data_IF_256045780826
#
_entry.id   IF_256045780826
#
_cell.length_a   1.000
_cell.length_b   1.000
_cell.length_c   1.000
_cell.angle_alpha   90.00
_cell.angle_beta   90.00
_cell.angle_gamma   90.00
#
_symmetry.space_group_name_H-M   'P 1'
#
loop_
_entity.id
_entity.type
_entity.pdbx_description
1 polymer ?
#
# COMPACT_ATOMS: atom_id res chain seq x y z
N UNK A 1 22.37 -6.46 -14.18
CA UNK A 1 21.92 -7.85 -13.59
C UNK A 1 21.49 -8.62 -14.82
N UNK A 2 21.45 -10.11 -14.48
CA UNK A 2 21.32 -11.35 -15.25
C UNK A 2 19.78 -11.30 -15.21
N UNK A 3 19.03 -11.83 -16.42
CA UNK A 3 17.55 -11.74 -16.94
C UNK A 3 17.82 -12.60 -17.89
N UNK A 4 16.66 -13.08 -18.12
CA UNK A 4 16.44 -13.65 -19.17
C UNK A 4 14.74 -13.30 -19.95
N UNK A 5 14.59 -13.42 -21.34
CA UNK A 5 13.40 -12.36 -21.28
C UNK A 5 12.56 -13.64 -21.78
N UNK A 6 11.36 -13.96 -21.10
CA UNK A 6 10.29 -15.00 -20.98
C UNK A 6 9.14 -14.58 -22.14
N UNK A 7 8.72 -13.89 -22.36
CA UNK A 7 7.66 -13.15 -23.59
C UNK A 7 8.21 -11.69 -23.89
N UNK A 8 7.85 -11.62 -25.13
CA UNK A 8 7.86 -10.33 -25.74
C UNK A 8 7.18 -9.71 -27.08
N UNK A 9 6.24 -8.76 -27.02
CA UNK A 9 5.63 -7.98 -27.92
C UNK A 9 6.27 -6.42 -28.29
N UNK A 10 6.04 -6.35 -29.40
CA UNK A 10 6.08 -4.91 -29.52
C UNK A 10 5.22 -4.20 -28.31
N UNK A 11 6.77 -3.07 -28.09
CA UNK A 11 6.70 -2.41 -26.99
C UNK A 11 6.20 -3.01 -25.11
N UNK A 12 6.13 -4.33 -25.53
CA UNK A 12 6.04 -4.72 -24.53
C UNK A 12 6.98 -6.02 -24.08
N UNK A 13 7.53 -6.37 -22.83
CA UNK A 13 8.85 -7.31 -22.78
C UNK A 13 8.40 -7.76 -21.07
N UNK A 14 8.19 -9.23 -20.71
CA UNK A 14 8.17 -9.71 -19.80
C UNK A 14 9.57 -10.89 -19.60
N UNK A 15 10.33 -9.78 -18.86
CA UNK A 15 11.80 -10.86 -18.21
C UNK A 15 11.52 -11.60 -16.77
N UNK A 16 12.50 -12.29 -17.02
CA UNK A 16 12.57 -13.06 -15.48
C UNK A 16 13.98 -12.82 -14.81
N UNK A 17 14.34 -12.17 -13.53
CA UNK A 17 15.51 -11.82 -13.50
C UNK A 17 16.16 -13.18 -12.45
N UNK A 18 17.59 -13.79 -12.62
CA UNK A 18 18.30 -14.77 -12.18
C UNK A 18 18.20 -14.71 -10.60
N UNK A 19 17.03 -14.13 -10.37
CA UNK A 19 16.35 -14.44 -8.70
C UNK A 19 15.39 -15.45 -8.74
N UNK A 20 15.08 -16.36 -8.39
CA UNK A 20 13.55 -16.71 -8.23
C UNK A 20 12.69 -16.24 -6.86
N UNK A 21 13.22 -15.18 -6.36
CA UNK A 21 12.67 -14.72 -5.30
C UNK A 21 12.87 -13.44 -5.20
N UNK A 22 12.62 -12.14 -4.85
CA UNK A 22 12.82 -10.96 -4.63
C UNK A 22 12.27 -10.12 -3.05
N UNK A 23 13.23 -9.94 -2.30
CA UNK A 23 12.64 -8.74 -1.32
C UNK A 23 11.65 -7.88 -1.93
N UNK A 24 10.87 -7.32 -1.07
CA UNK A 24 9.58 -6.16 -1.28
C UNK A 24 10.78 -5.28 -1.59
N UNK A 25 11.49 -4.88 -0.67
CA UNK A 25 12.63 -3.43 -1.06
C UNK A 25 12.80 -3.30 -2.70
N UNK A 26 13.58 -4.41 -3.07
CA UNK A 26 14.45 -5.17 -4.31
C UNK A 26 13.32 -5.05 -5.32
N UNK A 27 11.63 -5.27 -5.06
CA UNK A 27 11.13 -5.43 -5.97
C UNK A 27 10.63 -3.74 -6.15
N UNK A 28 10.33 -3.26 -5.01
CA UNK A 28 10.16 -1.45 -5.19
C UNK A 28 11.27 -0.42 -6.13
N UNK A 29 12.58 -0.83 -5.27
CA UNK A 29 13.90 -0.21 -6.12
C UNK A 29 13.29 -0.75 -7.32
N UNK A 30 13.34 -2.08 -8.15
CA UNK A 30 13.62 -1.88 -9.75
C UNK A 30 12.69 -1.19 -10.14
N UNK A 31 10.74 -1.45 -9.33
CA UNK A 31 10.00 -0.95 -9.54
C UNK A 31 10.26 0.67 -10.66
N UNK A 32 10.78 1.33 -9.16
CA UNK A 32 10.79 3.23 -8.84
C UNK A 32 11.88 2.82 -10.04
N UNK A 33 13.32 2.22 -10.30
CA UNK A 33 14.25 2.73 -11.38
C UNK A 33 13.44 2.81 -12.59
N UNK A 34 12.61 1.24 -12.98
CA UNK A 34 11.75 1.42 -14.46
C UNK A 34 10.96 2.44 -14.29
N UNK A 35 10.13 2.80 -13.98
CA UNK A 35 9.57 3.96 -13.81
C UNK A 35 10.27 5.37 -14.39
N UNK A 36 11.18 5.24 -13.61
CA UNK A 36 11.70 6.95 -13.82
C UNK A 36 12.29 6.99 -14.85
N UNK A 37 12.65 5.67 -15.87
CA UNK A 37 12.94 5.90 -17.15
C UNK A 37 12.19 6.64 -18.25
N UNK A 38 12.75 7.34 -19.12
CA UNK A 38 11.74 8.32 -20.02
C UNK A 38 11.21 7.08 -21.00
N UNK A 39 11.63 5.99 -21.42
CA UNK A 39 11.12 5.35 -22.28
C UNK A 39 10.21 4.28 -22.28
N UNK A 40 9.94 4.13 -20.29
CA UNK A 40 8.88 3.16 -19.97
C UNK A 40 8.37 3.56 -19.52
N UNK A 41 6.91 3.23 -20.14
CA UNK A 41 5.83 3.71 -20.27
C UNK A 41 5.06 3.47 -18.79
N UNK A 42 4.99 1.99 -18.36
CA UNK A 42 4.28 1.71 -17.67
C UNK A 42 5.29 -0.11 -17.34
N UNK A 43 5.49 -0.09 -15.80
CA UNK A 43 6.67 -1.21 -15.64
C UNK A 43 5.62 -2.10 -14.06
N UNK A 44 5.41 -3.63 -13.91
CA UNK A 44 5.19 -4.00 -12.93
C UNK A 44 6.40 -5.03 -12.66
N UNK A 45 6.59 -5.45 -11.33
CA UNK A 45 7.32 -6.27 -10.93
C UNK A 45 6.46 -7.07 -10.05
N UNK A 46 7.20 -8.49 -10.14
CA UNK A 46 6.52 -9.47 -9.21
C UNK A 46 7.64 -10.27 -8.56
N UNK A 47 7.14 -9.95 -7.67
CA UNK A 47 8.72 -10.26 -6.37
C UNK A 47 8.21 -11.73 -6.18
N UNK A 48 7.45 -12.52 -6.49
CA UNK A 48 7.03 -13.68 -5.68
C UNK A 48 7.81 -14.68 -6.94
N UNK A 49 7.85 -14.14 -8.29
CA UNK A 49 8.11 -15.32 -9.45
C UNK A 49 9.44 -14.34 -10.17
N UNK A 50 9.86 -13.31 -9.54
CA UNK A 50 11.18 -12.94 -10.08
C UNK A 50 11.15 -12.36 -11.59
N UNK A 51 9.53 -11.71 -11.97
CA UNK A 51 9.29 -11.33 -13.60
C UNK A 51 9.13 -9.85 -13.09
N UNK A 52 9.77 -9.31 -14.52
CA UNK A 52 9.10 -7.84 -14.53
C UNK A 52 8.52 -8.03 -15.51
N UNK A 53 7.07 -6.97 -15.62
CA UNK A 53 6.91 -6.84 -17.05
C UNK A 53 7.00 -5.13 -17.48
N UNK A 54 7.50 -5.03 -18.28
CA UNK A 54 7.59 -3.34 -19.09
C UNK A 54 7.32 -3.50 -19.56
N UNK A 55 6.40 -1.98 -20.48
CA UNK A 55 5.80 -1.25 -21.53
C UNK A 55 6.63 -0.62 -21.73
N UNK A 56 7.11 -0.08 -23.06
CA UNK A 56 7.97 0.75 -23.48
C UNK A 56 7.70 1.32 -24.59
N UNK A 57 8.33 2.86 -24.83
CA UNK A 57 8.49 3.40 -26.33
C UNK A 57 9.91 3.56 -26.59
N UNK A 58 10.06 3.23 -27.89
CA UNK A 58 11.47 3.34 -28.41
C UNK A 58 12.37 1.83 -28.77
N UNK A 59 13.22 1.71 -28.40
CA UNK A 59 14.15 0.65 -29.50
C UNK A 59 14.45 -0.55 -28.25
N UNK A 60 13.83 -1.69 -28.62
CA UNK A 60 14.16 -2.82 -27.67
C UNK A 60 16.05 -2.61 -27.11
N UNK A 61 16.72 -2.57 -27.59
CA UNK A 61 17.93 -2.48 -27.37
C UNK A 61 18.34 -2.05 -26.20
N UNK A 62 17.64 -0.42 -26.09
CA UNK A 62 18.04 0.24 -25.12
C UNK A 62 17.32 -0.06 -23.82
N UNK A 63 16.09 -0.97 -23.58
CA UNK A 63 15.69 -1.44 -22.38
C UNK A 63 16.88 -2.56 -21.99
N UNK A 64 17.13 -3.66 -23.06
CA UNK A 64 18.03 -4.66 -22.69
C UNK A 64 19.74 -4.25 -21.70
N UNK A 65 20.03 -2.94 -22.58
CA UNK A 65 21.12 -2.03 -22.30
C UNK A 65 20.83 -1.39 -20.45
N UNK A 66 19.52 -0.83 -20.50
CA UNK A 66 19.18 -0.51 -18.93
C UNK A 66 19.05 -1.29 -17.76
N UNK A 67 18.20 -2.47 -18.36
CA UNK A 67 18.37 -3.80 -17.49
C UNK A 67 19.56 -4.77 -17.21
N UNK A 68 20.41 -4.67 -17.89
CA UNK A 68 21.87 -4.98 -17.85
C UNK A 68 22.93 -3.99 -17.12
N UNK A 69 22.38 -2.77 -17.71
CA UNK A 69 23.19 -1.76 -16.14
C UNK A 69 22.91 -1.94 -15.24
N UNK A 70 21.53 -2.02 -14.63
CA UNK A 70 20.96 -2.50 -13.51
C UNK A 70 21.79 -2.95 -12.14
N UNK A 71 21.84 -2.44 -10.79
CA UNK A 71 22.11 -2.50 -9.72
C UNK A 71 21.88 -2.16 -8.61
N UNK A 72 20.99 -2.99 -7.86
CA UNK A 72 20.31 -2.56 -6.44
C UNK A 72 20.75 -1.61 -5.16
N UNK A 73 22.48 -1.73 -5.42
CA UNK A 73 23.31 -0.86 -5.10
C UNK A 73 23.91 0.70 -4.99
N UNK A 74 23.26 0.70 -6.45
CA UNK A 74 23.62 1.57 -6.70
C UNK A 74 22.56 2.43 -7.70
N UNK A 75 21.10 2.12 -7.05
CA UNK A 75 19.81 2.58 -7.29
C UNK A 75 19.55 3.84 -6.04
N UNK A 76 19.78 5.34 -6.46
CA UNK A 76 19.67 6.31 -5.29
C UNK A 76 17.78 5.92 -5.36
N UNK A 77 16.85 5.56 -4.15
CA UNK A 77 15.94 5.24 -4.06
C UNK A 77 15.66 6.32 -2.72
N UNK A 78 14.31 7.04 -2.86
CA UNK A 78 13.78 8.01 -2.03
C UNK A 78 14.05 6.68 -0.88
N UNK A 79 14.34 7.37 0.53
CA UNK A 79 14.00 6.66 1.66
C UNK A 79 12.48 6.29 2.03
N UNK A 80 11.73 7.34 1.78
CA UNK A 80 10.38 6.78 2.30
C UNK A 80 10.11 6.04 1.11
N UNK A 81 10.29 5.47 0.34
CA UNK A 81 9.91 4.74 -0.96
C UNK A 81 9.73 3.04 0.24
N UNK A 82 11.02 2.74 0.48
CA UNK A 82 11.15 1.66 1.00
C UNK A 82 10.69 1.51 2.31
N UNK A 83 10.27 2.51 2.83
CA UNK A 83 10.08 2.38 4.40
C UNK A 83 8.21 2.29 4.31
N UNK A 84 7.45 2.74 2.89
CA UNK A 84 6.06 2.58 2.97
C UNK A 84 6.20 1.91 1.80
N UNK A 85 6.36 0.62 1.90
CA UNK A 85 5.71 -0.38 0.99
C UNK A 85 4.57 -1.09 0.97
N UNK A 86 3.41 -0.72 0.14
CA UNK A 86 2.55 -1.37 0.55
C UNK A 86 2.12 -2.66 -0.32
N UNK A 87 2.98 -2.82 -0.91
CA UNK A 87 3.54 -4.88 -1.11
C UNK A 87 3.68 -5.42 0.32
N UNK A 88 4.19 -5.25 1.13
CA UNK A 88 4.29 -5.68 2.46
C UNK A 88 3.01 -5.58 3.28
N UNK A 89 2.74 -4.33 3.46
CA UNK A 89 0.81 -4.26 3.88
C UNK A 89 0.16 -5.28 3.16
N UNK A 90 -0.15 -5.17 1.41
CA UNK A 90 -1.00 -6.30 0.95
C UNK A 90 -0.76 -7.84 1.24
N UNK A 91 0.94 -8.01 1.35
CA UNK A 91 0.63 -9.59 1.89
C UNK A 91 0.38 -10.01 3.29
N UNK A 92 0.40 -8.49 4.26
CA UNK A 92 0.10 -9.16 5.58
C UNK A 92 -1.41 -9.05 5.58
N UNK A 93 -2.08 -8.56 5.26
CA UNK A 93 -3.43 -8.58 5.54
C UNK A 93 -4.23 -9.74 4.54
N UNK A 94 -4.12 -9.87 3.27
CA UNK A 94 -4.01 -10.97 2.56
C UNK A 94 -4.08 -12.68 3.86
N UNK A 95 -3.11 -12.34 4.51
CA UNK A 95 -2.43 -13.72 4.69
C UNK A 95 -3.58 -13.53 6.55
N UNK A 96 -3.84 -12.54 6.93
CA UNK A 96 -4.93 -12.31 7.65
C UNK A 96 -6.39 -12.99 7.23
N UNK A 97 -6.51 -12.18 6.74
CA UNK A 97 -8.01 -12.51 5.65
C UNK A 97 -8.01 -14.13 5.53
N UNK A 98 -6.82 -14.80 4.99
CA UNK A 98 -6.75 -16.19 4.23
C UNK A 98 -7.09 -16.92 5.78
N UNK A 99 -5.92 -16.16 6.91
CA UNK A 99 -6.29 -17.37 8.08
C UNK A 99 -7.46 -17.11 8.86
N UNK A 100 -8.38 -15.64 8.69
CA UNK A 100 -9.34 -15.58 9.25
C UNK A 100 -10.70 -16.69 8.48
N UNK A 101 -10.76 -16.86 7.91
CA UNK A 101 -11.80 -17.60 6.82
C UNK A 101 -11.05 -18.97 7.04
N UNK A 102 -9.50 -19.38 7.09
CA UNK A 102 -9.48 -21.19 7.17
C UNK A 102 -9.34 -21.53 9.19
N UNK A 103 -9.17 -20.36 9.47
CA UNK A 103 -9.78 -20.64 10.94
C UNK A 103 -11.62 -21.26 11.39
N UNK A 104 -12.19 -20.11 10.40
CA UNK A 104 -13.57 -20.41 10.56
C UNK A 104 -14.38 -21.88 10.30
N UNK A 105 -13.75 -22.42 9.20
CA UNK A 105 -13.88 -23.36 8.55
C UNK A 105 -13.62 -24.46 9.54
N UNK A 106 -12.12 -24.34 9.87
CA UNK A 106 -11.52 -25.42 10.82
C UNK A 106 -12.04 -25.28 11.99
N UNK A 107 -12.81 -24.03 12.88
CA UNK A 107 -13.81 -24.46 14.30
C UNK A 107 -14.91 -25.11 13.42
N UNK A 108 -15.82 -24.82 12.94
CA UNK A 108 -16.84 -25.67 12.30
C UNK A 108 -16.96 -26.58 11.94
N UNK A 109 -15.38 -27.27 11.21
CA UNK A 109 -15.30 -29.15 11.51
C UNK A 109 -14.97 -29.85 12.83
N UNK A 110 -14.18 -29.17 13.51
CA UNK A 110 -13.10 -29.85 14.56
C UNK A 110 -13.88 -29.73 15.48
N UNK A 111 -14.20 -28.71 16.63
CA UNK A 111 -15.23 -28.28 17.21
C UNK A 111 -16.43 -29.12 17.47
N UNK A 112 -16.56 -29.85 18.19
CA UNK A 112 -17.79 -30.39 18.76
C UNK A 112 -18.70 -29.61 18.78
N UNK A 113 -19.86 -29.63 19.04
CA UNK A 113 -21.31 -28.32 18.97
C UNK A 113 -20.87 -28.02 20.12
N UNK A 114 -21.31 -28.58 21.25
CA UNK A 114 -21.47 -27.68 22.62
C UNK A 114 -20.00 -26.62 22.81
N UNK A 115 -18.90 -27.27 22.54
CA UNK A 115 -17.99 -26.45 22.57
C UNK A 115 -18.27 -24.66 21.31
N UNK A 116 -18.07 -25.77 20.72
CA UNK A 116 -18.49 -24.25 19.02
C UNK A 116 -19.65 -23.23 19.91
N UNK A 117 -21.34 -24.06 20.52
CA UNK A 117 -21.54 -23.11 21.14
C UNK A 117 -21.28 -22.25 22.18
N UNK A 118 -20.54 -22.52 23.13
CA UNK A 118 -20.05 -22.15 23.59
C UNK A 118 -18.93 -20.90 23.57
N UNK A 119 -17.95 -21.02 22.48
CA UNK A 119 -17.83 -20.01 21.60
C UNK A 119 -17.80 -19.57 21.14
N UNK A 120 -19.32 -19.57 20.33
CA UNK A 120 -20.05 -18.34 19.83
C UNK A 120 -20.39 -17.23 21.16
N UNK A 121 -20.67 -18.18 21.83
CA UNK A 121 -21.81 -17.14 23.18
C UNK A 121 -20.93 -16.35 23.63
N UNK A 122 -19.75 -16.87 23.99
CA UNK A 122 -18.67 -16.23 24.52
C UNK A 122 -17.88 -14.94 23.81
N UNK A 123 -17.99 -15.27 22.24
CA UNK A 123 -17.77 -14.09 21.59
C UNK A 123 -18.50 -13.07 21.04
N UNK A 124 -19.94 -13.35 21.30
CA UNK A 124 -20.90 -12.33 20.98
C UNK A 124 -20.86 -11.42 22.08
N UNK A 125 -20.35 -11.99 23.46
CA UNK A 125 -20.15 -10.76 24.70
C UNK A 125 -19.51 -9.91 23.77
N UNK A 126 -18.85 -9.24 23.29
CA UNK A 126 -17.54 -8.58 22.63
C UNK A 126 -18.59 -7.77 21.80
N UNK A 127 -19.28 -8.01 21.07
CA UNK A 127 -20.24 -7.48 20.15
C UNK A 127 -21.02 -6.53 20.87
N UNK A 128 -21.84 -7.35 21.78
CA UNK A 128 -23.19 -7.04 22.52
C UNK A 128 -22.68 -5.77 23.62
N UNK A 129 -21.43 -6.34 24.18
CA UNK A 129 -21.11 -5.43 25.01
C UNK A 129 -20.37 -3.42 24.04
N UNK A 130 -19.98 -3.78 22.78
CA UNK A 130 -19.57 -2.29 22.13
C UNK A 130 -21.07 -1.84 21.88
N UNK A 131 -22.48 -2.34 21.50
CA UNK A 131 -23.47 -1.86 21.02
C UNK A 131 -24.07 -1.25 22.51
N UNK A 132 -23.78 -2.19 23.81
CA UNK A 132 -24.43 -1.37 24.94
C UNK A 132 -23.62 0.03 25.48
N UNK A 133 -22.58 0.02 25.24
CA UNK A 133 -21.54 1.01 25.30
C UNK A 133 -22.08 2.30 24.44
N UNK A 134 -21.90 2.17 23.44
CA UNK A 134 -22.97 2.86 22.50
C UNK A 134 -24.22 4.08 22.56
N UNK A 135 -24.90 2.50 23.02
CA UNK A 135 -26.28 3.15 23.73
C UNK A 135 -26.79 4.25 24.40
N UNK A 136 -25.20 3.36 25.61
CA UNK A 136 -25.38 4.44 26.86
C UNK A 136 -24.54 5.76 26.54
N UNK A 137 -23.74 5.76 25.92
CA UNK A 137 -23.16 7.18 25.47
C UNK A 137 -24.16 7.79 24.48
N UNK A 138 -25.55 7.59 24.22
CA UNK A 138 -26.28 8.24 23.51
C UNK A 138 -26.43 8.01 22.15
N UNK A 139 -25.24 7.07 21.13
CA UNK A 139 -25.22 7.36 19.59
C UNK A 139 -25.42 6.02 19.50
N UNK A 140 -26.46 6.30 18.26
CA UNK A 140 -26.64 5.58 17.13
C UNK A 140 -26.70 5.20 16.26
N UNK A 141 -25.02 4.26 16.62
CA UNK A 141 -24.17 3.53 15.55
C UNK A 141 -24.43 2.10 14.88
N UNK A 142 -24.19 1.73 13.99
CA UNK A 142 -23.85 0.27 13.57
C UNK A 142 -23.80 -1.01 14.46
N UNK A 143 -22.99 -0.15 15.47
CA UNK A 143 -22.74 -1.15 16.94
C UNK A 143 -23.98 -1.66 17.46
N UNK A 144 -24.96 -0.91 17.64
CA UNK A 144 -26.23 -1.17 18.29
C UNK A 144 -27.05 -2.07 17.20
N UNK A 145 -27.24 -1.82 15.60
CA UNK A 145 -27.45 -3.21 14.94
C UNK A 145 -27.15 -4.48 15.20
N UNK A 146 -25.70 -4.23 14.87
CA UNK A 146 -24.79 -5.45 15.59
C UNK A 146 -25.14 -6.34 16.26
N UNK A 147 -25.16 -6.04 17.60
CA UNK A 147 -25.50 -6.23 19.17
C UNK A 147 -26.59 -6.71 18.97
N UNK A 148 -27.88 -6.03 18.43
CA UNK A 148 -29.29 -6.85 18.59
C UNK A 148 -28.99 -7.68 17.66
N UNK A 149 -28.98 -7.83 16.09
CA UNK A 149 -28.54 -8.64 15.25
C UNK A 149 -28.09 -10.28 15.54
N UNK A 150 -26.72 -10.22 16.94
CA UNK A 150 -26.13 -11.33 17.23
C UNK A 150 -26.72 -11.25 18.29
N UNK A 151 -27.74 -10.76 18.99
CA UNK A 151 -27.76 -11.43 20.59
C UNK A 151 -29.42 -12.07 20.13
N UNK A 152 -30.03 -11.38 19.41
CA UNK A 152 -31.49 -11.93 18.95
C UNK A 152 -31.35 -13.52 18.55
N UNK A 153 -30.30 -13.78 17.45
CA UNK A 153 -29.53 -15.01 17.23
C UNK A 153 -28.73 -15.91 17.96
N UNK A 154 -28.16 -15.71 19.25
CA UNK A 154 -28.01 -16.16 20.14
C UNK A 154 -29.42 -16.85 21.41
N UNK A 155 -30.05 -15.76 21.29
CA UNK A 155 -31.40 -16.23 22.23
C UNK A 155 -31.98 -16.79 21.51
N UNK A 156 -32.34 -16.94 20.58
CA UNK A 156 -32.77 -17.92 19.38
C UNK A 156 -32.12 -19.39 19.00
N UNK A 157 -30.93 -19.35 19.68
CA UNK A 157 -29.90 -20.81 19.96
C UNK A 157 -29.25 -20.93 17.87
N UNK A 158 -29.72 -19.58 17.19
CA UNK A 158 -28.80 -19.90 16.39
C UNK A 158 -27.50 -19.45 16.23
N UNK A 159 -27.06 -20.20 16.39
CA UNK A 159 -25.24 -19.87 16.24
C UNK A 159 -25.18 -20.29 15.40
N UNK A 160 -25.08 -20.41 14.47
CA UNK A 160 -25.12 -20.43 12.53
C UNK A 160 -24.78 -19.22 12.43
N UNK A 161 -26.60 -18.61 12.36
CA UNK A 161 -26.40 -16.90 11.99
C UNK A 161 -25.39 -16.16 12.99
N UNK A 162 -25.50 -16.44 14.03
CA UNK A 162 -24.37 -15.63 15.13
C UNK A 162 -23.12 -15.20 14.67
N UNK A 163 -22.08 -16.74 14.48
CA UNK A 163 -21.24 -16.45 14.02
C UNK A 163 -20.81 -16.62 12.47
N UNK A 164 -21.97 -16.62 11.64
CA UNK A 164 -21.63 -15.78 10.18
C UNK A 164 -21.80 -14.26 9.96
N UNK A 165 -22.80 -14.01 11.12
CA UNK A 165 -22.93 -12.41 11.43
C UNK A 165 -21.73 -11.84 12.05
N UNK A 166 -20.79 -12.15 12.95
CA UNK A 166 -19.65 -12.06 13.45
C UNK A 166 -18.59 -12.29 12.81
N UNK A 167 -18.30 -13.13 11.54
CA UNK A 167 -17.43 -13.62 11.10
C UNK A 167 -17.13 -12.07 9.99
N UNK A 168 -18.89 -11.83 9.07
CA UNK A 168 -18.82 -11.25 8.43
C UNK A 168 -18.16 -9.85 9.10
N UNK A 169 -18.70 -9.53 10.05
CA UNK A 169 -17.88 -8.06 10.83
C UNK A 169 -16.46 -8.21 10.78
N UNK A 170 -15.81 -9.35 11.33
CA UNK A 170 -14.61 -9.35 11.63
C UNK A 170 -13.99 -9.50 10.75
N UNK A 171 -14.25 -10.06 9.02
CA UNK A 171 -13.82 -9.72 7.87
C UNK A 171 -13.98 -8.23 7.87
N UNK A 172 -14.95 -7.35 7.57
CA UNK A 172 -15.50 -5.65 7.75
C UNK A 172 -14.38 -4.99 8.10
N UNK A 173 -13.86 -5.13 9.71
CA UNK A 173 -12.91 -4.87 10.51
C UNK A 173 -11.36 -5.16 9.93
N UNK A 174 -11.26 -5.95 9.33
CA UNK A 174 -10.36 -6.37 9.02
C UNK A 174 -10.11 -5.14 7.46
N UNK A 175 -10.54 -5.46 6.59
CA UNK A 175 -10.61 -4.45 5.17
C UNK A 175 -10.80 -2.63 5.58
N UNK A 176 -11.27 -2.33 7.05
CA UNK A 176 -11.77 -1.20 7.07
C UNK A 176 -9.87 -1.20 7.51
N UNK A 177 -9.42 -1.43 8.54
CA UNK A 177 -7.98 -1.43 8.77
C UNK A 177 -6.82 -1.71 7.59
N UNK A 178 -7.06 -2.88 7.05
CA UNK A 178 -6.26 -2.49 5.44
C UNK A 178 -6.22 -1.31 4.66
N UNK A 179 -7.98 -0.90 4.40
CA UNK A 179 -7.70 0.21 3.77
C UNK A 179 -7.54 1.56 4.00
N UNK A 180 -7.57 1.73 5.40
CA UNK A 180 -7.22 3.06 6.47
C UNK A 180 -5.15 3.01 6.19
N UNK A 181 -4.79 1.81 6.43
CA UNK A 181 -3.43 1.83 6.53
C UNK A 181 -2.52 1.93 5.64
N UNK A 182 -3.34 1.78 4.04
CA UNK A 182 -2.79 1.49 2.70
C UNK A 182 -2.90 3.01 2.32
N UNK A 183 -4.21 3.62 2.79
CA UNK A 183 -4.47 5.42 2.36
C UNK A 183 -3.65 6.18 2.75
N UNK A 184 -3.07 5.95 3.88
CA UNK A 184 -1.87 6.51 4.59
C UNK A 184 -0.37 6.99 4.22
N UNK A 185 -0.53 5.07 3.69
CA UNK A 185 0.74 4.63 2.88
C UNK A 185 0.80 5.44 1.92
N UNK A 186 -0.15 5.38 1.24
CA UNK A 186 -0.12 6.00 -0.33
C UNK A 186 0.15 7.31 -0.42
N UNK A 187 -0.59 7.71 0.53
CA UNK A 187 0.04 9.32 0.68
C UNK A 187 1.00 9.71 1.52
N UNK A 188 1.56 9.19 2.15
CA UNK A 188 3.30 9.34 2.48
C UNK A 188 3.71 9.46 1.41
N UNK A 189 3.87 7.98 0.63
CA UNK A 189 4.72 7.60 -0.98
C UNK A 189 4.37 8.79 -2.10
N UNK A 190 3.37 9.36 -2.36
CA UNK A 190 3.10 10.23 -2.95
C UNK A 190 3.91 11.53 -2.60
N UNK A 191 3.56 11.83 -1.38
CA UNK A 191 4.47 13.01 -0.87
C UNK A 191 5.90 13.12 -0.68
N UNK A 192 6.37 11.74 -0.58
CA UNK A 192 8.14 11.70 -0.34
C UNK A 192 8.53 11.32 -2.08
N UNK A 193 7.66 11.14 -2.98
CA UNK A 193 8.27 10.99 -4.59
C UNK A 193 8.04 12.62 -4.82
N UNK A 194 7.22 13.36 -4.25
CA UNK A 194 7.22 14.55 -4.93
C UNK A 194 8.31 15.29 -4.13
N UNK A 195 8.99 15.33 -3.32
CA UNK A 195 9.97 15.94 -2.74
C UNK A 195 11.15 16.12 -3.84
N UNK A 196 11.21 14.81 -4.30
CA UNK A 196 11.94 14.29 -5.51
C UNK A 196 12.45 15.92 -6.24
N UNK A 197 11.39 16.78 -6.75
CA UNK A 197 11.41 17.98 -7.98
C UNK A 197 11.21 18.69 -7.43
N UNK A 198 12.04 19.79 -8.03
CA UNK A 198 11.52 21.18 -7.72
C UNK A 198 11.49 22.02 -8.65
N UNK A 199 10.58 23.46 -8.54
CA UNK A 199 10.87 24.00 -9.53
C UNK A 199 12.50 25.55 -9.63
N UNK A 200 13.02 24.90 -9.93
CA UNK A 200 14.17 26.00 -10.15
C UNK A 200 13.78 27.09 -11.45
N UNK A 201 14.16 28.80 -10.54
CA UNK A 201 14.16 30.03 -11.54
C UNK A 201 15.03 30.18 -11.63
N UNK A 202 15.09 30.14 -13.22
CA UNK A 202 16.38 30.29 -13.91
C UNK A 202 16.34 31.36 -15.39
N UNK A 203 16.71 32.21 -15.68
CA UNK A 203 16.40 33.33 -16.50
C UNK A 203 15.18 33.68 -16.98
N UNK A 204 13.86 33.29 -16.09
CA UNK A 204 12.46 34.20 -15.85
C UNK A 204 11.31 33.32 -16.52
N UNK A 205 12.08 31.60 -15.73
CA UNK A 205 11.94 30.53 -16.89
C UNK A 205 11.47 29.64 -15.48
N UNK A 206 10.76 28.62 -15.06
CA UNK A 206 10.35 27.49 -14.54
C UNK A 206 10.69 26.06 -14.87
N UNK A 207 12.09 25.75 -14.50
CA UNK A 207 13.00 24.05 -15.38
C UNK A 207 12.56 23.45 -13.66
N UNK A 208 10.93 22.37 -14.43
CA UNK A 208 11.57 21.33 -13.08
C UNK A 208 12.72 20.33 -13.15
N UNK A 209 13.58 20.49 -11.92
CA UNK A 209 14.54 19.95 -11.67
C UNK A 209 14.83 18.75 -10.63
N UNK A 210 15.52 18.06 -10.60
CA UNK A 210 15.79 17.14 -8.80
C UNK A 210 16.72 17.94 -8.22
N UNK A 211 15.84 18.01 -7.05
CA UNK A 211 15.88 18.41 -5.64
C UNK A 211 17.80 18.30 -4.98
N UNK A 212 18.74 17.34 -6.16
CA UNK A 212 19.64 17.07 -5.84
C UNK A 212 20.34 17.70 -6.78
N UNK A 213 19.89 18.62 -7.36
CA UNK A 213 20.76 19.47 -8.30
C UNK A 213 20.60 20.83 -8.01
N UNK A 214 20.49 20.70 -6.65
CA UNK A 214 20.01 22.98 -6.29
C UNK A 214 21.38 23.06 -5.94
N UNK A 215 21.74 23.95 -6.00
CA UNK A 215 22.66 24.62 -5.12
C UNK A 215 22.65 25.50 -3.85
N UNK A 216 23.12 26.13 -3.07
CA UNK A 216 22.86 26.90 -1.97
C UNK A 216 22.78 28.79 -2.70
N UNK A 217 21.78 29.50 -2.89
CA UNK A 217 21.36 30.27 -3.84
C UNK A 217 20.63 30.30 -4.47
N UNK A 218 20.42 29.16 -5.10
CA UNK A 218 19.10 29.16 -5.94
C UNK A 218 17.89 29.44 -5.77
N UNK A 219 16.94 30.34 -6.65
CA UNK A 219 15.63 30.47 -6.50
C UNK A 219 14.96 29.30 -6.88
N UNK A 220 14.00 28.87 -5.83
CA UNK A 220 13.42 27.93 -6.07
C UNK A 220 11.54 28.41 -5.87
N UNK A 221 10.71 28.09 -6.91
CA UNK A 221 9.46 28.61 -6.77
C UNK A 221 8.64 26.97 -6.32
N UNK A 222 7.85 27.07 -4.97
CA UNK A 222 7.18 26.56 -4.34
C UNK A 222 5.72 26.56 -5.06
N UNK A 223 4.97 26.05 -5.65
CA UNK A 223 3.42 26.52 -5.86
C UNK A 223 2.68 25.61 -4.77
N UNK A 224 1.29 26.14 -4.62
CA UNK A 224 0.20 25.90 -3.47
C UNK A 224 0.47 24.21 -3.54
N UNK A 225 0.14 23.86 -2.72
CA UNK A 225 0.30 22.43 -2.46
C UNK A 225 0.92 21.49 -2.85
N UNK A 226 2.16 22.13 -2.85
CA UNK A 226 3.75 20.98 -2.93
C UNK A 226 4.49 21.53 -1.30
N UNK A 227 5.53 20.69 -1.38
CA UNK A 227 6.07 20.27 0.19
C UNK A 227 7.26 21.48 -0.36
N UNK A 228 8.03 21.71 0.86
CA UNK A 228 9.10 22.56 0.81
C UNK A 228 10.18 21.65 1.42
N UNK A 229 10.81 21.13 0.55
CA UNK A 229 11.79 19.78 0.65
C UNK A 229 13.27 20.36 1.11
N UNK A 230 13.16 21.73 1.40
CA UNK A 230 14.70 22.06 2.11
C UNK A 230 14.56 23.35 2.74
N UNK A 231 15.70 23.92 3.63
CA UNK A 231 15.44 24.66 4.07
C UNK A 231 15.85 25.92 3.59
N UNK A 232 15.17 27.09 3.50
CA UNK A 232 15.44 28.19 2.70
C UNK A 232 14.99 29.83 2.82
N UNK A 233 15.00 30.32 2.94
CA UNK A 233 14.54 32.31 3.20
C UNK A 233 13.52 32.42 2.02
N UNK A 234 12.83 33.10 2.01
CA UNK A 234 11.50 34.18 1.50
C UNK A 234 12.20 34.85 0.54
N UNK A 235 12.24 34.78 -0.66
CA UNK A 235 12.65 35.88 -1.60
C UNK A 235 11.87 36.21 -1.96
N UNK A 236 10.76 35.94 -2.34
CA UNK A 236 8.81 36.94 -2.67
C UNK A 236 7.84 35.74 -2.74
N UNK A 237 7.10 36.82 -2.40
CA UNK A 237 5.36 36.34 -2.47
C UNK A 237 4.87 35.82 -0.57
N UNK A 238 3.74 35.54 -0.54
CA UNK A 238 3.08 35.06 1.18
C UNK A 238 2.22 33.74 0.67
N UNK A 239 2.65 32.74 1.55
CA UNK A 239 2.47 31.35 1.37
C UNK A 239 2.29 31.15 3.35
N UNK A 240 0.90 30.41 3.66
CA UNK A 240 0.55 30.04 4.52
C UNK A 240 1.50 28.40 5.03
N UNK A 241 1.98 28.34 5.62
CA UNK A 241 2.88 26.53 5.55
C UNK A 241 2.32 25.92 6.83
N UNK A 242 1.88 25.07 6.31
CA UNK A 242 1.40 23.95 7.37
C UNK A 242 2.64 23.26 7.86
N UNK A 243 3.08 23.18 8.82
CA UNK A 243 4.44 22.11 10.15
C UNK A 243 4.27 20.83 10.67
#
# INVERSE_FOLDING_TARGET
>A
MKFSIKHEMTGRMRVHLSQNRMTYAQADILLYFLQNDKYVTCAKVYERTGDAVISYTGERSYIIQLLQGFCYEKAEVPTGLLEHSGRELNAVYQEKLIGKVLMRYVKKIVLPYPVYTAYITLSSLKYIAKGIQSLWHRKMEVAVLDATAIGVSVLRKDFGTAGSVMFLLGIGELLEEWTHKKSVDDLARTMALNVGKVWLKSDGQEVLVSVNDISAGDEVVVHMGNVIPFDGEVSEGEAMVNQ
#
